data_IF_964345560654
#
_entry.id   IF_964345560654
#
_cell.length_a   1.000
_cell.length_b   1.000
_cell.length_c   1.000
_cell.angle_alpha   90.00
_cell.angle_beta   90.00
_cell.angle_gamma   90.00
#
_symmetry.space_group_name_H-M   'P 1'
#
loop_
_entity.id
_entity.type
_entity.pdbx_description
1 polymer ?
#
# COMPACT_ATOMS: atom_id res chain seq x y z
N UNK A 1 -6.07 -2.57 9.00
CA UNK A 1 -4.92 -1.83 9.06
C UNK A 1 -4.39 -0.53 8.40
N UNK A 2 -4.23 -0.74 6.99
CA UNK A 2 -3.82 0.70 6.31
C UNK A 2 -5.07 1.85 6.89
N UNK A 3 -6.28 1.61 7.40
CA UNK A 3 -6.75 2.79 7.85
C UNK A 3 -6.67 3.18 9.37
N UNK A 4 -6.03 2.32 9.94
CA UNK A 4 -5.22 2.60 11.52
C UNK A 4 -3.87 3.26 11.76
N UNK A 5 -2.75 2.79 10.57
CA UNK A 5 -2.03 3.28 10.04
C UNK A 5 -2.29 5.17 9.42
N UNK A 6 -3.38 5.32 8.80
CA UNK A 6 -3.26 6.29 8.45
C UNK A 6 -4.44 7.28 8.97
N UNK A 7 -5.07 7.27 10.10
CA UNK A 7 -5.49 7.82 11.27
C UNK A 7 -4.61 7.88 12.13
N UNK A 8 -3.31 7.00 12.37
CA UNK A 8 -2.80 7.22 13.36
C UNK A 8 -1.17 8.91 12.64
N UNK A 9 -1.33 8.53 11.59
CA UNK A 9 -0.12 9.68 10.91
C UNK A 9 -0.99 10.79 10.86
N UNK A 10 -2.26 10.95 11.21
CA UNK A 10 -2.81 12.06 10.93
C UNK A 10 -3.40 12.56 12.57
N UNK A 11 -3.41 11.37 13.86
CA UNK A 11 -4.13 11.42 14.93
C UNK A 11 -5.38 11.38 14.84
N UNK A 12 -6.10 11.13 13.96
CA UNK A 12 -7.35 10.56 14.30
C UNK A 12 -8.24 9.79 14.89
N UNK A 13 -8.20 9.89 16.16
CA UNK A 13 -8.95 8.76 17.06
C UNK A 13 -10.34 8.82 17.13
N UNK A 14 -11.29 9.08 16.24
CA UNK A 14 -13.01 9.72 16.15
C UNK A 14 -13.64 8.64 15.10
N UNK A 15 -12.14 7.43 14.95
CA UNK A 15 -12.60 6.17 13.72
C UNK A 15 -13.73 5.37 14.64
N UNK A 16 -14.90 5.74 14.32
CA UNK A 16 -16.08 4.52 15.15
C UNK A 16 -16.75 4.16 14.26
N UNK A 17 -16.98 4.30 12.86
CA UNK A 17 -17.04 3.54 11.24
C UNK A 17 -16.64 3.54 10.51
N UNK A 18 -16.86 2.51 9.74
CA UNK A 18 -16.22 2.48 8.42
C UNK A 18 -17.55 2.54 7.29
N UNK A 19 -17.27 2.67 6.26
CA UNK A 19 -18.24 3.30 4.87
C UNK A 19 -17.37 1.88 3.70
N UNK A 20 -18.13 1.27 2.90
CA UNK A 20 -17.84 0.46 1.38
C UNK A 20 -18.92 0.81 0.43
N UNK A 21 -18.45 0.77 -0.53
CA UNK A 21 -19.69 0.38 -1.43
C UNK A 21 -20.59 -1.20 -1.03
N UNK A 22 -21.44 -1.31 -1.01
CA UNK A 22 -22.47 -2.03 -1.26
C UNK A 22 -22.20 -3.19 -2.17
N UNK A 23 -22.49 -2.67 -3.19
CA UNK A 23 -22.49 -3.04 -4.73
C UNK A 23 -21.40 -4.60 -4.60
N UNK A 24 -20.58 -4.55 -4.09
CA UNK A 24 -19.10 -5.24 -4.29
C UNK A 24 -19.38 -6.25 -2.82
N UNK A 25 -20.32 -6.05 -1.98
CA UNK A 25 -20.22 -6.85 -0.96
C UNK A 25 -19.14 -7.13 -0.05
N UNK A 26 -18.58 -8.16 0.10
CA UNK A 26 -17.39 -8.31 1.10
C UNK A 26 -15.71 -7.61 0.29
N UNK A 27 -16.07 -7.90 -0.75
CA UNK A 27 -14.86 -7.66 -2.08
C UNK A 27 -15.00 -6.10 -2.33
N UNK A 28 -14.66 -5.48 -1.85
CA UNK A 28 -14.22 -4.02 -1.49
C UNK A 28 -13.32 -3.37 -0.57
N UNK A 29 -13.06 -2.10 -0.56
CA UNK A 29 -12.13 -1.12 -0.03
C UNK A 29 -13.02 -0.37 1.04
N UNK A 30 -12.90 0.08 2.14
CA UNK A 30 -13.16 0.68 2.87
C UNK A 30 -12.88 2.46 2.39
N UNK A 31 -13.75 2.97 2.62
CA UNK A 31 -13.94 4.68 1.89
C UNK A 31 -13.44 5.28 3.17
N UNK A 32 -12.22 6.24 2.95
CA UNK A 32 -11.75 6.42 3.68
C UNK A 32 -12.08 8.02 4.15
N UNK A 33 -13.42 8.19 4.66
CA UNK A 33 -14.55 9.59 5.11
C UNK A 33 -14.16 9.77 6.23
N UNK A 34 -14.31 10.99 6.96
CA UNK A 34 -14.92 11.73 7.98
C UNK A 34 -13.17 12.44 8.43
N UNK A 35 -12.16 12.60 8.30
CA UNK A 35 -10.98 13.06 8.07
C UNK A 35 -10.90 14.40 8.90
N UNK A 36 -11.86 15.39 9.18
CA UNK A 36 -11.76 16.56 10.02
C UNK A 36 -11.43 17.01 11.05
N UNK A 37 -10.82 15.54 11.69
CA UNK A 37 -10.77 15.55 13.53
C UNK A 37 -9.39 14.72 13.40
N UNK A 38 -8.60 15.03 12.43
CA UNK A 38 -7.55 14.59 12.55
C UNK A 38 -6.50 16.42 12.09
N UNK A 39 -5.15 15.90 12.54
CA UNK A 39 -4.02 17.07 12.43
C UNK A 39 -4.44 18.45 13.65
N UNK A 40 -5.17 17.89 14.78
CA UNK A 40 -5.75 18.83 16.09
C UNK A 40 -4.51 18.71 16.88
N UNK A 41 -3.05 18.16 16.98
CA UNK A 41 -2.00 18.46 17.88
C UNK A 41 -0.81 17.72 17.21
N UNK A 42 0.24 18.54 16.62
CA UNK A 42 1.33 18.18 16.13
C UNK A 42 2.27 17.43 17.55
N UNK A 43 2.35 18.06 18.64
CA UNK A 43 3.11 17.76 19.99
C UNK A 43 2.92 16.35 20.57
N UNK A 44 1.75 15.73 20.18
CA UNK A 44 1.51 14.39 20.38
C UNK A 44 1.46 13.39 19.58
N UNK A 45 1.42 12.16 20.23
CA UNK A 45 1.14 11.00 19.09
C UNK A 45 0.42 10.44 20.23
N UNK A 46 -0.81 10.08 19.45
CA UNK A 46 -2.05 9.27 20.01
C UNK A 46 -2.20 8.04 19.65
N UNK A 47 -0.94 6.93 20.35
CA UNK A 47 -0.26 5.59 20.38
C UNK A 47 -1.81 4.38 20.45
N UNK A 48 -2.76 4.74 21.38
CA UNK A 48 -3.73 4.27 20.98
C UNK A 48 -4.22 3.75 19.95
N UNK A 49 -4.55 4.40 18.94
CA UNK A 49 -5.08 4.19 17.30
C UNK A 49 -3.80 3.10 17.29
N UNK A 50 -2.62 2.93 17.44
CA UNK A 50 -1.88 1.60 16.68
C UNK A 50 -2.20 0.59 17.72
N UNK A 51 -3.32 0.35 18.27
CA UNK A 51 -3.51 -0.58 18.67
C UNK A 51 -3.90 -1.97 18.08
N UNK A 52 -4.58 -1.67 17.21
CA UNK A 52 -5.08 -2.93 16.59
C UNK A 52 -3.81 -3.41 15.17
N UNK A 53 -2.98 -2.67 15.25
CA UNK A 53 -1.65 -3.16 14.14
C UNK A 53 -0.91 -3.74 15.07
N UNK A 54 -0.79 -3.51 16.32
CA UNK A 54 0.47 -3.55 17.73
C UNK A 54 -0.27 -5.32 17.85
N UNK A 55 -2.01 -5.23 17.41
CA UNK A 55 -2.60 -6.66 18.53
C UNK A 55 -2.66 -7.47 17.09
N UNK A 56 -2.92 -7.02 15.88
CA UNK A 56 -3.06 -8.12 14.99
C UNK A 56 -2.10 -8.91 14.43
N UNK A 57 -1.16 -7.72 14.42
CA UNK A 57 0.43 -7.81 13.67
C UNK A 57 -0.07 -8.15 11.98
N UNK A 58 -0.23 -7.38 11.66
CA UNK A 58 -0.38 -7.98 10.11
C UNK A 58 -0.72 -6.40 9.18
N UNK A 59 -0.25 -6.40 7.75
CA UNK A 59 -0.18 -5.57 6.92
C UNK A 59 0.02 -5.89 5.16
N UNK A 60 -0.63 -5.21 5.06
CA UNK A 60 -0.27 -5.26 3.26
C UNK A 60 1.04 -5.25 2.53
N UNK A 61 1.78 -6.08 1.66
CA UNK A 61 3.41 -5.89 1.60
C UNK A 61 3.01 -4.39 0.76
N UNK A 62 2.27 -4.09 -0.06
CA UNK A 62 2.80 -2.57 -1.25
C UNK A 62 2.68 -1.77 0.03
N UNK A 63 1.43 -1.69 1.15
CA UNK A 63 1.85 -0.66 1.93
C UNK A 63 2.76 -0.42 2.82
N UNK A 64 3.36 -2.08 3.35
CA UNK A 64 4.71 -2.04 3.87
C UNK A 64 5.57 -1.49 3.23
N UNK A 65 6.06 -1.58 1.92
CA UNK A 65 6.76 -1.30 0.84
C UNK A 65 6.51 0.26 0.84
N UNK A 66 5.50 1.10 0.28
CA UNK A 66 5.63 2.81 0.71
C UNK A 66 5.64 3.47 2.04
N UNK A 67 5.55 2.63 2.86
CA UNK A 67 5.98 3.55 4.35
C UNK A 67 7.18 3.10 4.62
N UNK A 68 8.26 2.25 3.78
CA UNK A 68 9.75 1.95 4.12
C UNK A 68 10.40 3.01 3.18
N UNK A 69 10.13 3.72 2.11
CA UNK A 69 10.03 4.34 1.07
C UNK A 69 9.37 5.51 0.77
N UNK A 70 8.76 6.26 2.05
CA UNK A 70 8.44 7.64 2.43
C UNK A 70 9.50 8.03 4.14
N UNK A 71 10.07 7.02 4.58
CA UNK A 71 10.48 6.62 5.08
C UNK A 71 12.11 7.23 5.16
N UNK A 72 12.67 7.26 3.81
CA UNK A 72 14.17 7.24 3.23
C UNK A 72 13.84 8.95 3.20
N UNK A 73 15.60 9.37 3.14
CA UNK A 73 15.67 10.86 3.35
C UNK A 73 15.31 11.50 1.67
N UNK A 74 15.38 11.10 0.83
CA UNK A 74 14.79 11.56 -0.59
C UNK A 74 13.43 11.55 -0.62
N UNK A 75 12.76 10.95 0.15
CA UNK A 75 11.19 10.69 0.06
C UNK A 75 10.56 11.01 0.64
N UNK A 76 10.73 11.70 2.10
CA UNK A 76 9.89 12.34 3.57
C UNK A 76 8.72 12.23 2.96
N UNK A 77 8.14 11.63 4.13
CA UNK A 77 6.14 12.12 4.06
C UNK A 77 6.08 13.33 4.44
N UNK A 78 6.62 14.28 4.70
CA UNK A 78 6.59 15.57 5.13
C UNK A 78 6.54 16.53 3.52
N UNK A 79 8.02 16.13 3.10
CA UNK A 79 8.02 16.90 2.01
C UNK A 79 7.28 16.41 0.92
N UNK A 80 7.00 15.43 0.99
CA UNK A 80 6.20 14.76 0.06
C UNK A 80 4.82 15.63 -0.47
N UNK A 81 4.38 15.20 1.35
CA UNK A 81 2.89 15.87 1.53
C UNK A 81 2.82 17.85 1.39
N UNK A 82 4.34 18.33 1.97
CA UNK A 82 4.47 19.72 1.50
C UNK A 82 3.97 19.76 -0.33
N UNK A 83 4.61 19.31 -1.10
CA UNK A 83 4.53 19.65 -2.53
C UNK A 83 3.29 19.41 -3.05
N UNK A 84 2.75 18.13 -2.86
CA UNK A 84 0.70 17.75 -2.93
C UNK A 84 0.13 18.51 -2.44
N UNK A 85 0.45 19.41 -1.45
CA UNK A 85 -0.67 20.49 -0.63
C UNK A 85 -0.52 21.60 -1.37
N UNK A 86 0.58 22.15 -2.21
CA UNK A 86 1.14 23.14 -2.24
C UNK A 86 0.10 23.97 -3.68
N UNK A 87 -0.89 23.12 -4.50
CA UNK A 87 -1.14 23.46 -5.47
C UNK A 87 -2.67 23.59 -4.96
N UNK A 88 -3.13 24.07 -3.84
CA UNK A 88 -4.30 23.63 -3.22
C UNK A 88 -4.69 25.30 -2.85
N UNK A 89 -5.73 26.15 -3.38
CA UNK A 89 -5.78 27.76 -3.02
C UNK A 89 -6.01 27.95 -1.56
N UNK A 90 -5.83 27.05 -0.57
CA UNK A 90 -5.70 27.08 0.70
C UNK A 90 -4.72 26.86 1.26
N UNK A 91 -3.80 26.68 0.27
CA UNK A 91 -2.25 26.78 0.95
C UNK A 91 -1.36 27.75 1.52
N UNK A 92 -1.28 27.34 2.84
CA UNK A 92 -0.21 26.53 3.39
C UNK A 92 -1.79 25.28 3.95
N UNK A 93 -1.99 24.35 3.87
CA UNK A 93 -3.33 23.70 4.21
C UNK A 93 -3.00 23.10 5.36
N UNK A 94 -1.47 22.58 5.72
CA UNK A 94 -0.80 22.44 6.81
C UNK A 94 0.26 23.07 7.64
N UNK A 95 0.12 23.13 8.69
CA UNK A 95 0.97 24.02 9.00
C UNK A 95 2.64 22.76 9.99
N UNK A 96 3.68 23.78 9.42
CA UNK A 96 4.88 23.25 9.70
C UNK A 96 5.67 22.17 10.49
N UNK A 97 4.64 22.18 11.54
CA UNK A 97 5.30 20.95 12.92
C UNK A 97 4.36 19.76 12.60
N UNK A 98 3.26 19.87 11.83
CA UNK A 98 2.59 19.12 11.28
C UNK A 98 3.33 18.05 10.40
N UNK A 99 3.58 18.53 9.55
CA UNK A 99 4.33 17.52 8.56
C UNK A 99 5.57 17.09 9.27
N UNK A 100 6.61 17.87 10.03
CA UNK A 100 7.31 17.43 11.24
C UNK A 100 6.48 15.74 11.98
N UNK A 101 5.30 15.95 12.35
CA UNK A 101 4.63 14.24 13.19
C UNK A 101 4.27 13.69 12.12
N UNK A 102 4.23 14.25 10.73
CA UNK A 102 4.03 13.10 9.96
C UNK A 102 5.19 12.23 10.16
N UNK A 103 6.74 12.58 9.61
CA UNK A 103 7.66 12.02 9.22
C UNK A 103 8.07 11.07 10.66
N UNK A 104 7.57 11.56 11.89
CA UNK A 104 8.04 11.04 13.47
C UNK A 104 6.92 10.13 13.56
N UNK A 105 5.77 10.18 13.27
CA UNK A 105 4.92 9.05 13.42
C UNK A 105 5.37 8.06 12.43
N UNK A 106 5.41 8.44 11.62
CA UNK A 106 5.81 7.38 10.41
C UNK A 106 7.02 6.32 10.97
N UNK A 107 7.94 7.28 11.43
CA UNK A 107 9.04 6.16 12.19
C UNK A 107 8.28 5.24 13.26
N UNK A 108 7.50 5.78 14.06
CA UNK A 108 6.41 4.84 15.09
C UNK A 108 5.98 3.76 14.44
N UNK A 109 5.35 3.81 13.74
CA UNK A 109 4.61 3.33 13.16
C UNK A 109 5.36 1.63 12.03
N UNK A 110 6.75 2.16 11.28
CA UNK A 110 7.79 1.53 11.13
C UNK A 110 8.33 0.63 12.44
N UNK A 111 8.22 1.07 13.58
CA UNK A 111 8.67 0.33 14.98
C UNK A 111 7.89 -0.50 15.14
N UNK A 112 6.45 -0.11 15.21
CA UNK A 112 5.24 -1.52 15.65
C UNK A 112 5.15 -2.70 14.47
N UNK A 113 5.76 -2.05 13.83
CA UNK A 113 5.81 -3.34 12.25
C UNK A 113 7.03 -4.18 12.42
N UNK A 114 7.74 -3.67 12.85
CA UNK A 114 9.63 -4.31 13.33
C UNK A 114 9.15 -5.23 14.36
N UNK A 115 8.73 -4.64 15.70
CA UNK A 115 8.52 -5.56 16.95
C UNK A 115 7.31 -6.41 16.40
N UNK A 116 6.44 -6.71 15.43
CA UNK A 116 5.64 -7.80 15.11
C UNK A 116 6.29 -8.59 14.33
N UNK A 117 7.40 -8.05 13.28
CA UNK A 117 8.15 -8.96 12.77
C UNK A 117 8.69 -9.54 13.26
N UNK A 118 9.57 -9.08 14.20
CA UNK A 118 10.85 -9.83 15.39
C UNK A 118 10.06 -10.93 16.10
N UNK A 119 8.86 -10.90 16.75
CA UNK A 119 7.99 -11.46 17.57
C UNK A 119 7.46 -12.32 16.58
N UNK A 120 6.67 -12.57 15.11
CA UNK A 120 5.79 -13.11 14.59
C UNK A 120 6.15 -13.86 12.95
N UNK A 121 7.28 -13.43 12.91
CA UNK A 121 8.15 -13.47 11.43
C UNK A 121 7.77 -12.67 10.52
N UNK A 122 8.23 -12.35 9.35
CA UNK A 122 7.88 -11.86 8.29
C UNK A 122 6.69 -12.50 7.24
N UNK A 123 6.79 -13.45 7.10
CA UNK A 123 5.62 -13.74 6.20
C UNK A 123 4.36 -14.25 7.16
N UNK A 124 4.61 -14.12 8.41
CA UNK A 124 3.29 -14.24 9.34
C UNK A 124 2.41 -12.39 9.12
N UNK A 125 3.27 -11.93 9.10
CA UNK A 125 3.03 -10.06 9.60
C UNK A 125 2.97 -9.81 8.14
N UNK A 126 3.74 -9.90 7.10
CA UNK A 126 3.24 -9.31 5.52
C UNK A 126 2.93 -10.19 4.83
N UNK A 127 1.30 -9.74 4.55
CA UNK A 127 0.43 -10.33 3.12
C UNK A 127 1.00 -9.77 1.85
N UNK A 128 1.51 -10.87 0.98
CA UNK A 128 2.04 -10.33 -0.64
C UNK A 128 0.46 -10.19 -0.91
N UNK A 129 -0.25 -8.74 -1.33
CA UNK A 129 -0.84 -8.58 -1.90
C UNK A 129 -0.92 -7.85 -3.10
N UNK A 130 0.80 -8.46 -4.18
CA UNK A 130 1.21 -7.63 -5.06
C UNK A 130 1.62 -8.60 -6.28
N UNK A 131 1.27 -10.17 -5.65
CA UNK A 131 1.68 -11.28 -6.82
C UNK A 131 0.74 -11.69 -7.90
N UNK A 132 -0.57 -10.95 -7.46
CA UNK A 132 -1.73 -11.24 -8.31
C UNK A 132 -1.61 -10.04 -10.11
N UNK A 133 -1.45 -10.51 -10.79
CA UNK A 133 -0.97 -10.14 -12.35
C UNK A 133 -0.30 -10.58 -13.41
N UNK A 134 0.17 -11.00 -12.82
CA UNK A 134 0.60 -12.34 -13.64
C UNK A 134 0.26 -13.89 -14.09
N UNK A 135 -0.83 -14.22 -13.50
CA UNK A 135 -1.34 -15.50 -13.88
C UNK A 135 -2.50 -16.24 -14.11
N UNK A 136 -2.93 -14.68 -14.38
CA UNK A 136 -4.41 -14.49 -15.51
C UNK A 136 -4.73 -14.75 -17.00
N UNK A 137 -3.66 -14.72 -17.43
CA UNK A 137 -3.12 -14.15 -18.54
C UNK A 137 -3.09 -15.86 -19.71
N UNK A 138 -2.87 -17.00 -18.90
CA UNK A 138 -2.73 -18.42 -19.99
C UNK A 138 -3.43 -19.26 -19.27
N UNK A 139 -4.83 -19.35 -19.37
CA UNK A 139 -5.80 -20.35 -18.80
C UNK A 139 -7.32 -20.08 -20.16
N UNK A 140 -6.88 -19.22 -20.95
CA UNK A 140 -8.26 -19.39 -21.99
C UNK A 140 -7.24 -19.90 -23.45
N UNK A 141 -6.93 -21.19 -23.59
CA UNK A 141 -6.96 -21.95 -24.94
C UNK A 141 -6.64 -23.20 -24.51
N UNK A 142 -7.67 -23.68 -25.29
CA UNK A 142 -7.33 -25.49 -25.47
C UNK A 142 -8.23 -26.47 -25.10
N UNK A 143 -9.46 -26.69 -25.78
CA UNK A 143 -9.82 -28.03 -26.19
C UNK A 143 -11.40 -28.60 -25.08
N UNK A 144 -12.10 -29.57 -26.08
CA UNK A 144 -12.44 -29.82 -27.27
C UNK A 144 -14.02 -30.81 -26.81
N UNK A 145 -14.80 -30.61 -27.56
CA UNK A 145 -15.98 -31.68 -27.68
C UNK A 145 -17.34 -31.14 -28.28
N UNK A 146 -17.69 -31.31 -29.70
CA UNK A 146 -18.75 -31.66 -30.49
C UNK A 146 -20.21 -31.44 -30.37
N UNK A 147 -20.85 -30.82 -30.82
CA UNK A 147 -21.66 -31.16 -31.37
C UNK A 147 -22.43 -30.35 -32.39
N UNK A 148 -22.76 -31.25 -33.88
CA UNK A 148 -23.51 -31.13 -35.26
C UNK A 148 -24.32 -29.99 -35.03
N UNK A 149 -24.43 -29.39 -36.43
CA UNK A 149 -25.44 -28.27 -36.88
C UNK A 149 -25.64 -28.10 -38.09
N UNK A 150 -26.46 -27.55 -39.01
CA UNK A 150 -26.45 -27.58 -40.69
C UNK A 150 -26.17 -26.24 -40.89
N UNK A 151 -25.28 -25.39 -41.87
CA UNK A 151 -25.41 -23.88 -42.52
C UNK A 151 -25.05 -24.32 -43.82
N UNK A 152 -25.61 -23.52 -44.76
CA UNK A 152 -25.19 -23.68 -46.21
C UNK A 152 -24.64 -21.55 -46.47
N UNK A 153 -23.64 -21.83 -47.78
CA UNK A 153 -23.46 -20.89 -48.27
C UNK A 153 -22.45 -19.84 -48.36
N UNK A 154 -22.06 -19.87 -49.11
CA UNK A 154 -20.85 -18.76 -49.74
C UNK A 154 -19.38 -17.95 -49.58
N UNK A 155 -18.93 -18.84 -50.76
CA UNK A 155 -17.89 -18.17 -51.41
C UNK A 155 -16.92 -16.78 -50.88
N UNK A 156 -15.18 -16.99 -51.26
CA UNK A 156 -14.87 -15.73 -51.41
C UNK A 156 -13.57 -15.10 -50.60
N UNK A 157 -12.18 -15.11 -51.45
CA UNK A 157 -11.02 -14.32 -51.02
C UNK A 157 -10.28 -14.32 -49.67
N UNK A 158 -9.49 -15.12 -50.45
CA UNK A 158 -7.60 -14.61 -49.44
C UNK A 158 -7.46 -13.31 -49.48
N UNK A 159 -6.75 -12.91 -48.66
CA UNK A 159 -5.01 -12.25 -48.84
C UNK A 159 -4.65 -11.93 -47.13
N UNK A 160 -3.32 -12.59 -47.36
CA UNK A 160 -2.42 -12.21 -46.39
C UNK A 160 -1.92 -11.23 -46.31
N UNK A 161 -1.54 -10.35 -45.10
CA UNK A 161 -0.31 -9.34 -44.83
C UNK A 161 -0.25 -9.57 -43.77
N UNK A 162 1.46 -10.04 -43.90
CA UNK A 162 2.67 -9.76 -42.33
C UNK A 162 2.50 -8.25 -42.29
N UNK A 163 3.01 -8.61 -40.94
CA UNK A 163 3.60 -6.70 -40.43
C UNK A 163 4.36 -7.60 -39.18
N UNK A 164 5.36 -7.53 -38.85
CA UNK A 164 6.39 -8.01 -37.59
C UNK A 164 6.87 -6.61 -37.09
N UNK A 165 7.24 -6.18 -35.94
CA UNK A 165 7.76 -5.30 -35.30
C UNK A 165 7.82 -5.67 -33.77
N UNK A 166 9.50 -5.95 -33.33
CA UNK A 166 10.61 -6.02 -32.22
C UNK A 166 9.98 -5.51 -31.02
N UNK A 167 9.88 -6.28 -29.92
CA UNK A 167 11.05 -6.51 -29.47
C UNK A 167 11.64 -5.38 -28.55
N UNK A 168 11.61 -5.01 -26.95
CA UNK A 168 11.91 -4.43 -26.06
C UNK A 168 11.80 -5.08 -24.59
N UNK A 169 13.05 -5.91 -24.32
CA UNK A 169 12.76 -6.93 -22.77
C UNK A 169 13.83 -5.71 -22.24
N UNK A 170 13.60 -6.16 -21.02
CA UNK A 170 14.64 -6.29 -19.62
C UNK A 170 14.80 -5.06 -18.84
N UNK A 171 14.14 -5.04 -17.33
CA UNK A 171 14.92 -3.99 -16.91
C UNK A 171 14.48 -5.26 -15.18
N UNK A 172 15.50 -6.12 -14.95
CA UNK A 172 15.63 -6.87 -13.40
C UNK A 172 15.70 -5.71 -12.70
N UNK A 173 14.83 -6.08 -11.24
CA UNK A 173 14.83 -5.09 -10.28
C UNK A 173 15.57 -6.22 -9.01
N UNK A 174 16.81 -5.47 -8.61
CA UNK A 174 17.64 -6.15 -7.26
C UNK A 174 16.96 -5.55 -6.33
N UNK A 175 17.01 -7.27 -5.37
CA UNK A 175 17.09 -7.01 -4.13
C UNK A 175 17.40 -6.30 -3.28
N UNK A 176 17.12 -5.45 -2.88
CA UNK A 176 17.97 -5.08 -1.67
C UNK A 176 17.61 -5.25 -0.37
N UNK A 177 17.84 -5.99 0.44
CA UNK A 177 18.03 -6.17 1.88
C UNK A 177 18.21 -4.83 2.49
N UNK A 178 17.11 -3.70 3.53
CA UNK A 178 17.59 -3.20 4.16
C UNK A 178 17.86 -3.44 5.78
N UNK A 179 18.73 -3.86 5.95
CA UNK A 179 19.51 -3.81 7.36
C UNK A 179 19.03 -2.96 8.32
N UNK A 180 17.66 -3.18 9.01
CA UNK A 180 17.42 -2.11 9.94
C UNK A 180 18.66 -2.51 11.05
N UNK A 181 19.33 -0.96 11.17
CA UNK A 181 20.08 -0.99 12.42
C UNK A 181 19.76 -0.45 13.63
N UNK A 182 19.07 -0.99 14.87
CA UNK A 182 18.21 -1.18 16.00
C UNK A 182 19.58 -0.29 16.97
N UNK A 183 20.00 1.02 17.26
CA UNK A 183 20.75 1.39 18.07
C UNK A 183 20.45 0.37 19.56
N UNK A 184 21.42 -0.93 20.16
CA UNK A 184 20.87 -1.43 21.38
C UNK A 184 20.93 -0.32 22.72
N UNK A 185 20.48 -0.52 23.88
CA UNK A 185 20.40 -0.20 24.65
C UNK A 185 21.28 -0.31 25.78
N UNK A 186 22.79 0.20 26.45
CA UNK A 186 23.28 0.14 27.22
C UNK A 186 22.85 0.32 28.32
N UNK A 187 22.64 -0.63 29.49
CA UNK A 187 22.51 -0.05 30.77
C UNK A 187 23.84 -0.55 31.27
N UNK A 188 24.20 0.79 31.81
CA UNK A 188 25.42 0.22 32.83
C UNK A 188 25.22 0.85 33.79
N UNK A 189 24.74 -0.35 34.50
CA UNK A 189 24.56 -0.20 36.33
C UNK A 189 26.03 0.11 37.02
N UNK A 190 25.58 1.40 37.77
CA UNK A 190 27.06 1.46 39.31
C UNK A 190 26.45 2.32 39.95
#
# INVERSE_FOLDING_TARGET
>A
MDMTIFDFLMGNMDRHHYETFEKFGNNTFIIHLDNGRGFGKYSHDEVSILVPLSQCCRVRKSTQQRLQLLAQEDYRLSEVMLESLERDGLAPVLFGPHLEALDRRLRRVLGVLGDCVEKHGYASVVEDDTATDSSNGARRNGGHGSSRGNGSHGNTHASSVHGNGHLLNGARGNSVHVKLNVPGSSLTAR
#
